data_IF_724014259072
#
_entry.id   IF_724014259072
#
_cell.length_a   1.000
_cell.length_b   1.000
_cell.length_c   1.000
_cell.angle_alpha   90.00
_cell.angle_beta   90.00
_cell.angle_gamma   90.00
#
_symmetry.space_group_name_H-M   'P 1'
#
loop_
_entity.id
_entity.type
_entity.pdbx_description
1 polymer ?
#
# COMPACT_ATOMS: atom_id res chain seq x y z
N UNK A 1 -0.25 20.25 0.11
CA UNK A 1 1.15 19.27 -0.94
C UNK A 1 1.67 18.95 0.65
N UNK A 2 1.78 17.89 0.54
CA UNK A 2 2.89 16.92 1.85
C UNK A 2 4.20 16.92 1.27
N UNK A 3 5.17 17.08 1.74
CA UNK A 3 7.10 16.79 1.78
C UNK A 3 7.19 15.82 3.04
N UNK A 4 7.44 14.86 2.64
CA UNK A 4 8.66 14.07 3.26
C UNK A 4 10.13 13.77 3.08
N UNK A 5 10.43 13.90 4.37
CA UNK A 5 12.14 13.55 4.56
C UNK A 5 12.77 12.29 4.33
N UNK A 6 13.44 12.41 3.15
CA UNK A 6 14.47 10.78 3.04
C UNK A 6 15.15 11.09 3.09
N UNK A 7 16.27 9.76 3.65
CA UNK A 7 17.47 9.43 4.07
C UNK A 7 18.04 8.70 2.97
N UNK A 8 19.37 9.21 1.86
CA UNK A 8 20.04 8.19 0.98
C UNK A 8 21.44 7.67 1.61
N UNK A 9 21.65 6.63 1.80
CA UNK A 9 22.78 6.11 2.78
C UNK A 9 23.29 5.01 1.43
N UNK A 10 24.75 6.12 1.64
CA UNK A 10 25.43 4.82 0.27
C UNK A 10 26.38 3.75 0.60
N UNK A 11 26.07 2.93 0.12
CA UNK A 11 26.56 1.52 1.17
C UNK A 11 27.47 1.11 0.77
N UNK A 12 29.10 1.68 1.10
CA UNK A 12 30.35 1.00 0.70
C UNK A 12 30.78 -0.21 1.72
N UNK A 13 30.07 -0.63 2.65
CA UNK A 13 30.90 -1.55 3.55
C UNK A 13 29.49 -2.06 4.13
N UNK A 14 29.25 -3.25 4.29
CA UNK A 14 28.40 -3.72 5.38
C UNK A 14 28.66 -3.45 6.96
N UNK A 15 29.98 -3.02 7.40
CA UNK A 15 30.02 -3.34 8.80
C UNK A 15 29.17 -1.76 9.41
N UNK A 16 28.87 -1.00 8.56
CA UNK A 16 28.22 0.45 8.86
C UNK A 16 27.05 0.43 9.02
N UNK A 17 26.22 -0.60 8.56
CA UNK A 17 25.09 -0.78 8.23
C UNK A 17 24.24 -0.44 9.37
N UNK A 18 24.35 -1.25 10.60
CA UNK A 18 23.86 -1.53 11.38
C UNK A 18 22.94 -0.45 12.41
N UNK A 19 23.10 0.69 11.88
CA UNK A 19 22.80 2.24 12.77
C UNK A 19 21.32 2.81 11.76
N UNK A 20 20.89 1.22 10.71
CA UNK A 20 19.97 1.85 9.51
C UNK A 20 18.50 2.14 10.37
N UNK A 21 18.16 1.10 11.66
CA UNK A 21 16.44 1.18 12.32
C UNK A 21 17.08 2.71 13.63
N UNK A 22 18.01 2.71 13.56
CA UNK A 22 18.12 4.07 14.16
C UNK A 22 17.41 5.49 13.54
N UNK A 23 18.04 5.53 11.88
CA UNK A 23 17.52 6.39 11.48
C UNK A 23 16.14 6.43 10.62
N UNK A 24 15.49 5.69 11.05
CA UNK A 24 13.96 4.84 10.38
C UNK A 24 13.17 5.70 11.74
N UNK A 25 14.04 6.43 12.73
CA UNK A 25 12.75 7.30 13.76
C UNK A 25 13.03 8.65 13.15
N UNK A 26 14.05 9.20 12.56
CA UNK A 26 14.16 10.74 12.19
C UNK A 26 13.80 10.88 10.70
N UNK A 27 13.74 9.96 9.94
CA UNK A 27 13.21 10.11 8.32
C UNK A 27 11.88 9.53 8.36
N UNK A 28 11.14 9.38 7.00
CA UNK A 28 10.04 9.35 6.58
C UNK A 28 10.21 7.66 5.78
N UNK A 29 11.41 8.09 5.23
CA UNK A 29 11.90 7.22 3.88
C UNK A 29 13.34 7.02 4.15
N UNK A 30 13.86 5.93 4.09
CA UNK A 30 15.41 5.22 4.23
C UNK A 30 15.33 4.42 3.12
N UNK A 31 16.38 4.95 2.25
CA UNK A 31 16.97 4.45 0.71
C UNK A 31 18.42 3.76 1.27
N UNK A 32 18.61 2.42 0.12
CA UNK A 32 20.08 2.68 0.46
C UNK A 32 20.64 2.80 -1.33
N UNK A 33 21.88 3.29 -1.46
CA UNK A 33 22.59 3.05 -2.17
C UNK A 33 23.85 2.60 -2.41
N UNK A 34 23.17 1.30 -2.76
CA UNK A 34 24.89 0.25 -2.73
C UNK A 34 25.50 0.52 -4.12
N UNK A 35 26.64 0.29 -3.73
CA UNK A 35 28.42 0.47 -4.93
C UNK A 35 28.51 -0.58 -5.33
N UNK A 36 28.28 -1.35 -4.89
CA UNK A 36 28.89 -3.06 -5.86
C UNK A 36 27.66 -4.01 -5.57
N UNK A 37 27.80 -4.82 -5.65
CA UNK A 37 27.03 -6.66 -5.69
C UNK A 37 26.93 -6.44 -4.49
N UNK A 38 27.97 -6.54 -3.73
CA UNK A 38 28.09 -7.12 -2.49
C UNK A 38 27.08 -6.70 -1.83
N UNK A 39 26.82 -5.34 -1.32
CA UNK A 39 26.15 -4.75 -0.70
C UNK A 39 24.62 -4.35 -1.13
N UNK A 40 24.83 -4.49 -2.64
CA UNK A 40 23.28 -4.77 -3.40
C UNK A 40 22.37 -6.07 -2.40
N UNK A 41 23.53 -7.07 -3.25
CA UNK A 41 22.78 -8.01 -2.09
C UNK A 41 22.49 -7.94 -0.62
N UNK A 42 23.08 -7.39 0.05
CA UNK A 42 22.89 -7.37 1.15
C UNK A 42 21.64 -6.03 1.45
N UNK A 43 21.36 -5.35 0.59
CA UNK A 43 20.44 -4.47 0.55
C UNK A 43 19.28 -5.00 0.09
N UNK A 44 18.76 -6.10 -0.86
CA UNK A 44 18.26 -7.00 -1.48
C UNK A 44 17.89 -7.93 -0.21
N UNK A 45 18.65 -8.49 0.63
CA UNK A 45 17.81 -9.69 1.71
C UNK A 45 18.05 -9.44 3.13
N UNK A 46 19.02 -8.13 3.87
CA UNK A 46 19.03 -8.13 5.13
C UNK A 46 18.65 -6.82 5.77
N UNK A 47 19.14 -6.21 4.64
CA UNK A 47 18.72 -4.45 5.26
C UNK A 47 17.33 -4.44 5.22
N UNK A 48 17.06 -3.65 6.01
CA UNK A 48 15.59 -2.78 6.49
C UNK A 48 15.44 -1.39 5.87
N UNK A 49 15.62 -1.16 3.76
CA UNK A 49 15.40 -0.14 3.93
C UNK A 49 14.03 -0.13 3.16
N UNK A 50 13.60 1.08 2.68
CA UNK A 50 12.46 1.32 1.97
C UNK A 50 12.53 1.15 0.54
N UNK A 51 13.84 2.05 0.11
CA UNK A 51 14.07 1.94 -1.42
C UNK A 51 15.59 1.76 -1.62
N UNK A 52 15.57 1.23 -2.66
CA UNK A 52 16.79 0.99 -3.04
C UNK A 52 17.52 1.76 -4.66
N UNK A 53 17.36 2.55 -4.46
CA UNK A 53 18.58 3.56 -5.03
C UNK A 53 19.68 3.28 -6.28
N UNK A 54 19.45 3.12 -7.06
CA UNK A 54 20.78 2.40 -7.86
C UNK A 54 20.99 3.80 -8.73
N UNK A 55 22.63 4.14 -8.90
CA UNK A 55 23.41 4.48 -9.79
C UNK A 55 23.33 4.08 -11.01
N UNK A 56 22.81 4.11 -12.11
CA UNK A 56 22.02 3.70 -13.19
C UNK A 56 23.47 4.33 -14.33
N UNK A 57 24.09 5.34 -13.92
CA UNK A 57 25.24 5.83 -14.80
C UNK A 57 26.52 5.04 -14.96
N UNK A 58 26.49 4.35 -14.04
CA UNK A 58 27.96 3.50 -13.61
C UNK A 58 27.80 1.74 -14.39
N UNK A 59 28.49 1.07 -14.96
CA UNK A 59 28.59 0.01 -15.74
C UNK A 59 28.53 -0.47 -14.48
N UNK A 60 27.91 -1.99 -14.07
CA UNK A 60 27.82 -2.72 -12.85
C UNK A 60 28.79 -3.51 -13.49
N UNK A 61 29.55 -4.22 -12.75
CA UNK A 61 30.54 -5.32 -13.22
C UNK A 61 29.76 -6.47 -13.33
N UNK A 62 28.82 -7.21 -12.74
CA UNK A 62 27.75 -7.88 -13.07
C UNK A 62 26.56 -7.66 -13.16
N UNK A 63 25.71 -8.92 -14.10
CA UNK A 63 24.54 -8.23 -14.54
C UNK A 63 23.52 -8.61 -13.44
N UNK A 64 22.53 -7.74 -13.33
CA UNK A 64 20.98 -8.06 -12.06
C UNK A 64 20.37 -9.36 -11.90
N UNK A 65 20.50 -9.94 -11.40
CA UNK A 65 19.57 -11.28 -10.66
C UNK A 65 18.26 -11.32 -10.22
N UNK A 66 17.47 -12.34 -10.97
CA UNK A 66 16.03 -12.34 -10.37
C UNK A 66 15.82 -12.29 -9.43
N UNK A 67 16.82 -13.37 -8.47
CA UNK A 67 16.35 -13.71 -6.96
C UNK A 67 16.65 -12.79 -6.04
N UNK A 68 17.76 -11.81 -5.90
CA UNK A 68 17.99 -10.59 -5.91
C UNK A 68 16.90 -10.06 -5.75
N UNK A 69 17.00 -9.14 -6.98
CA UNK A 69 15.82 -7.64 -7.33
C UNK A 69 14.25 -8.60 -6.67
N UNK A 70 13.95 -9.55 -7.16
CA UNK A 70 12.79 -10.46 -6.41
C UNK A 70 12.73 -10.32 -5.23
N UNK A 71 13.52 -10.94 -4.18
CA UNK A 71 13.83 -11.32 -2.66
C UNK A 71 13.30 -9.95 -2.36
N UNK A 72 13.99 -8.66 -2.61
CA UNK A 72 13.64 -7.31 -2.48
C UNK A 72 12.26 -6.86 -2.56
N UNK A 73 11.64 -6.77 -3.67
CA UNK A 73 10.09 -6.49 -4.35
C UNK A 73 9.22 -7.22 -3.05
N UNK A 74 9.50 -8.38 -2.56
CA UNK A 74 8.48 -10.01 -1.98
C UNK A 74 8.62 -8.90 -0.54
N UNK A 75 9.53 -8.56 0.27
CA UNK A 75 10.02 -7.66 1.03
C UNK A 75 8.92 -6.23 1.04
N UNK A 76 8.43 -5.92 -0.12
CA UNK A 76 8.04 -4.60 -0.04
C UNK A 76 9.02 -3.72 -0.48
N UNK A 77 9.99 -3.96 -1.00
CA UNK A 77 11.58 -2.65 -1.14
C UNK A 77 11.23 -2.66 -2.36
N UNK A 78 11.46 -1.18 -3.20
CA UNK A 78 10.95 -1.10 -4.27
C UNK A 78 12.33 -0.50 -4.88
N UNK A 79 12.31 -0.64 -5.91
CA UNK A 79 13.56 0.03 -7.48
C UNK A 79 13.45 1.04 -7.42
N UNK A 80 14.53 2.27 -7.47
CA UNK A 80 13.94 3.11 -7.91
C UNK A 80 14.88 3.45 -9.41
N UNK A 81 14.63 4.01 -10.13
CA UNK A 81 15.21 4.72 -11.40
C UNK A 81 14.89 5.83 -11.32
N UNK A 82 16.89 6.60 -11.36
CA UNK A 82 16.76 8.08 -11.69
C UNK A 82 17.00 8.71 -12.88
N UNK A 83 16.09 8.85 -13.75
CA UNK A 83 16.49 9.39 -14.97
C UNK A 83 17.19 10.50 -15.05
N UNK A 84 17.14 11.47 -14.47
CA UNK A 84 18.02 12.92 -14.74
C UNK A 84 19.54 12.37 -14.62
N UNK A 85 19.92 11.48 -14.05
CA UNK A 85 21.68 11.46 -13.65
C UNK A 85 22.28 11.24 -15.10
N UNK A 86 21.48 10.25 -15.67
CA UNK A 86 21.90 9.57 -17.02
C UNK A 86 21.23 10.79 -18.17
N UNK A 87 20.21 11.20 -18.15
CA UNK A 87 19.90 11.78 -19.74
C UNK A 87 20.22 13.22 -19.34
N UNK A 88 20.29 14.12 -18.49
CA UNK A 88 21.48 15.04 -18.44
C UNK A 88 23.33 15.41 -18.64
N UNK A 89 23.77 13.90 -18.07
CA UNK A 89 24.77 13.74 -18.19
C UNK A 89 25.29 14.33 -19.46
N UNK A 90 26.65 14.95 -19.66
CA UNK A 90 27.37 15.21 -20.66
C UNK A 90 28.61 13.96 -21.20
N UNK A 91 28.49 12.89 -20.58
CA UNK A 91 29.00 12.16 -20.80
C UNK A 91 28.47 10.83 -21.59
N UNK A 92 28.41 10.53 -23.07
CA UNK A 92 27.57 9.75 -23.74
C UNK A 92 27.96 8.49 -23.00
N UNK A 93 28.57 7.69 -22.27
CA UNK A 93 29.14 6.47 -21.68
C UNK A 93 27.97 6.15 -20.60
N UNK A 94 27.63 7.36 -19.76
CA UNK A 94 26.68 7.20 -18.61
C UNK A 94 24.57 7.23 -19.18
N UNK A 95 24.75 8.25 -20.79
CA UNK A 95 24.07 7.85 -21.44
C UNK A 95 23.37 5.63 -21.52
N UNK A 96 24.45 5.35 -22.07
CA UNK A 96 24.30 4.01 -22.70
C UNK A 96 24.37 3.20 -21.51
N UNK A 97 25.40 3.49 -20.62
CA UNK A 97 25.00 2.69 -19.14
C UNK A 97 23.49 2.92 -18.54
N UNK A 98 23.14 3.99 -18.34
CA UNK A 98 21.44 4.22 -17.93
C UNK A 98 20.47 3.32 -18.64
N UNK A 99 20.69 3.30 -19.82
CA UNK A 99 19.43 2.50 -20.73
C UNK A 99 19.92 1.35 -20.79
N UNK A 100 20.98 0.71 -20.47
CA UNK A 100 21.42 -0.92 -20.29
C UNK A 100 20.97 -1.25 -19.47
N UNK A 101 21.28 -0.97 -17.94
CA UNK A 101 20.57 -0.49 -17.10
C UNK A 101 19.61 -1.07 -16.50
N UNK A 102 18.83 -0.14 -17.23
CA UNK A 102 17.25 0.10 -16.77
C UNK A 102 16.63 -1.05 -17.56
N UNK A 103 17.03 -1.07 -18.86
CA UNK A 103 16.64 -2.22 -19.42
C UNK A 103 16.83 -3.61 -19.02
N UNK A 104 17.74 -3.85 -18.05
CA UNK A 104 18.29 -5.14 -17.49
C UNK A 104 17.34 -5.41 -16.08
N UNK A 105 17.46 -4.15 -15.50
CA UNK A 105 16.45 -4.44 -14.30
C UNK A 105 14.75 -4.49 -14.45
N UNK A 106 14.33 -3.74 -15.56
CA UNK A 106 13.30 -3.86 -16.06
C UNK A 106 12.84 -5.60 -16.35
N UNK A 107 13.70 -5.78 -17.31
CA UNK A 107 13.55 -7.01 -17.58
C UNK A 107 13.61 -8.04 -16.43
N UNK A 108 14.56 -8.10 -15.29
CA UNK A 108 14.79 -9.05 -14.59
C UNK A 108 13.73 -9.00 -13.45
N UNK A 109 13.04 -7.80 -13.12
CA UNK A 109 11.67 -7.73 -11.80
C UNK A 109 10.37 -7.63 -12.86
N UNK A 110 10.10 -7.95 -13.92
CA UNK A 110 9.17 -8.06 -15.16
C UNK A 110 8.54 -6.62 -14.77
N UNK A 111 8.93 -5.83 -14.79
CA UNK A 111 8.51 -4.81 -14.18
C UNK A 111 7.34 -3.98 -13.35
N UNK A 112 8.35 -4.65 -11.79
CA UNK A 112 7.46 -4.76 -10.75
C UNK A 112 7.94 -4.27 -9.82
N UNK A 113 7.47 -3.19 -8.89
CA UNK A 113 8.49 -2.64 -7.80
C UNK A 113 9.34 -1.65 -7.79
N UNK A 114 9.07 -0.92 -8.97
CA UNK A 114 10.16 0.03 -9.61
C UNK A 114 9.26 1.67 -9.50
N UNK A 115 10.16 2.21 -9.17
CA UNK A 115 9.41 4.06 -8.88
C UNK A 115 10.56 4.62 -10.12
N UNK A 116 9.86 5.50 -10.39
CA UNK A 116 10.73 6.52 -11.13
C UNK A 116 10.54 8.20 -10.51
N UNK A 117 12.32 8.59 -10.85
CA UNK A 117 12.39 9.52 -9.97
C UNK A 117 13.40 10.40 -11.01
N UNK A 118 13.87 11.71 -10.68
CA UNK A 118 14.32 12.48 -11.39
C UNK A 118 15.66 12.42 -10.66
N UNK A 119 15.96 12.32 -9.20
CA UNK A 119 17.31 13.14 -8.53
C UNK A 119 18.24 14.23 -9.09
N UNK A 120 17.07 14.98 -10.10
CA UNK A 120 18.07 15.95 -10.36
C UNK A 120 18.58 17.09 -9.77
N UNK A 121 19.59 17.77 -10.05
CA UNK A 121 20.59 18.86 -9.02
C UNK A 121 19.86 20.09 -9.19
N UNK A 122 19.04 20.15 -10.52
CA UNK A 122 18.26 21.79 -11.40
C UNK A 122 17.11 21.15 -12.17
N UNK A 123 16.09 22.39 -12.17
CA UNK A 123 15.04 22.56 -12.41
C UNK A 123 14.38 22.09 -14.08
N UNK A 124 15.85 21.90 -14.49
CA UNK A 124 16.09 21.34 -15.75
C UNK A 124 16.17 20.04 -16.02
N UNK A 125 16.39 18.84 -15.21
CA UNK A 125 16.05 17.59 -15.03
C UNK A 125 14.99 16.98 -14.35
N UNK A 126 14.30 18.19 -14.14
CA UNK A 126 12.52 17.46 -13.73
C UNK A 126 11.55 17.18 -15.32
N UNK A 127 11.11 16.18 -15.16
CA UNK A 127 10.29 16.44 -16.73
C UNK A 127 8.78 15.98 -15.62
N UNK A 128 7.69 16.00 -17.35
CA UNK A 128 6.25 16.14 -16.71
C UNK A 128 6.00 14.21 -16.61
N UNK A 129 5.11 13.94 -15.82
CA UNK A 129 4.67 12.68 -15.55
C UNK A 129 4.31 11.37 -16.71
N UNK A 130 4.34 12.16 -17.95
CA UNK A 130 3.92 11.95 -19.17
C UNK A 130 5.20 11.16 -20.30
N UNK A 131 6.05 12.38 -20.06
CA UNK A 131 7.34 12.25 -20.08
C UNK A 131 8.01 10.78 -20.33
N UNK A 132 7.84 10.86 -18.46
CA UNK A 132 8.43 9.90 -17.77
C UNK A 132 7.78 8.06 -18.26
N UNK A 133 6.62 8.05 -18.31
CA UNK A 133 5.96 7.07 -18.74
C UNK A 133 6.63 7.02 -20.32
N UNK A 134 6.28 7.41 -21.23
CA UNK A 134 6.81 7.55 -22.54
C UNK A 134 8.44 6.96 -22.95
N UNK A 135 9.78 7.56 -22.21
CA UNK A 135 10.67 7.15 -21.53
C UNK A 135 10.73 5.72 -20.92
N UNK A 136 9.61 5.44 -20.36
CA UNK A 136 9.90 3.81 -19.35
C UNK A 136 9.24 3.19 -20.86
N UNK A 137 8.67 3.53 -21.55
CA UNK A 137 8.62 2.36 -23.10
C UNK A 137 9.88 2.46 -23.73
N UNK A 138 10.42 3.50 -23.79
CA UNK A 138 11.90 3.14 -24.83
C UNK A 138 12.56 2.12 -23.98
N UNK A 139 12.51 2.38 -22.66
CA UNK A 139 13.50 0.94 -21.87
C UNK A 139 12.43 0.04 -21.82
N UNK A 140 11.57 -0.32 -22.80
CA UNK A 140 10.60 -1.53 -22.81
C UNK A 140 9.40 -1.92 -21.47
N UNK A 141 9.50 -0.82 -20.75
CA UNK A 141 8.55 -0.98 -19.90
C UNK A 141 6.94 -0.23 -20.13
N UNK A 142 5.75 -1.24 -20.13
CA UNK A 142 4.59 -0.92 -20.77
C UNK A 142 4.12 0.44 -20.29
N UNK A 143 3.16 0.76 -20.46
CA UNK A 143 2.86 2.10 -20.25
C UNK A 143 1.95 1.96 -18.71
N UNK A 144 1.19 1.04 -18.28
CA UNK A 144 0.65 0.59 -17.61
C UNK A 144 1.31 0.64 -16.39
N UNK A 145 2.62 -0.26 -16.45
CA UNK A 145 3.45 -0.07 -14.79
C UNK A 145 4.75 0.66 -15.00
N UNK A 146 4.48 1.81 -16.35
CA UNK A 146 5.39 3.22 -16.07
C UNK A 146 4.38 3.88 -15.15
N UNK A 147 3.19 4.11 -16.00
CA UNK A 147 2.20 4.87 -14.67
C UNK A 147 2.28 4.23 -13.26
N UNK A 148 2.40 3.29 -13.23
CA UNK A 148 2.32 2.50 -11.62
C UNK A 148 3.51 2.98 -10.84
N UNK A 149 4.68 2.85 -11.90
CA UNK A 149 5.67 3.70 -11.21
C UNK A 149 6.19 4.96 -10.75
N UNK A 150 5.03 5.95 -11.21
CA UNK A 150 4.78 7.46 -10.81
C UNK A 150 3.65 7.62 -9.65
N UNK A 151 2.49 6.59 -9.51
CA UNK A 151 1.33 6.23 -9.03
C UNK A 151 1.47 5.33 -7.62
N UNK A 152 1.19 4.40 -7.84
CA UNK A 152 1.05 2.95 -7.10
C UNK A 152 2.49 2.71 -6.23
N UNK A 153 3.31 2.83 -6.93
CA UNK A 153 4.44 2.34 -6.15
C UNK A 153 5.33 2.93 -5.57
N UNK A 154 5.34 4.45 -6.00
CA UNK A 154 5.36 5.86 -4.32
C UNK A 154 4.80 5.79 -3.81
N UNK A 155 3.10 5.55 -3.92
CA UNK A 155 2.21 5.44 -2.50
C UNK A 155 2.64 4.19 -2.08
N UNK A 156 2.75 3.54 -2.55
CA UNK A 156 2.50 2.14 -1.96
C UNK A 156 4.20 1.92 -0.78
N UNK A 157 5.13 1.96 -1.37
CA UNK A 157 6.39 2.89 -0.42
C UNK A 157 5.97 3.72 0.78
N UNK A 158 5.62 4.96 0.66
CA UNK A 158 4.87 5.66 1.53
C UNK A 158 4.12 5.28 2.50
N UNK A 159 3.32 4.20 2.37
CA UNK A 159 1.97 3.84 3.41
C UNK A 159 2.64 2.64 4.19
N UNK A 160 3.26 2.19 3.03
CA UNK A 160 4.25 0.88 3.81
C UNK A 160 5.11 1.53 4.89
N UNK A 161 5.97 2.29 4.42
CA UNK A 161 6.96 2.49 5.50
C UNK A 161 6.69 3.57 6.78
N UNK A 162 5.62 3.99 6.30
CA UNK A 162 4.97 4.65 7.48
C UNK A 162 3.87 3.49 8.92
N UNK A 163 3.54 2.66 8.20
CA UNK A 163 2.80 1.33 8.76
C UNK A 163 4.03 0.79 9.72
N UNK A 164 4.90 0.84 8.84
CA UNK A 164 6.26 -0.06 9.48
C UNK A 164 6.81 0.90 11.12
N UNK A 165 6.40 2.32 11.35
CA UNK A 165 7.15 2.95 11.56
C UNK A 165 6.04 3.46 13.12
N UNK A 166 4.48 3.64 12.66
CA UNK A 166 3.88 3.97 13.25
C UNK A 166 2.82 2.62 13.67
N UNK A 167 2.63 1.44 13.39
CA UNK A 167 2.20 0.05 13.71
C UNK A 167 2.64 -0.63 14.38
N UNK A 168 2.35 -1.83 15.34
CA UNK A 168 2.95 -2.69 15.97
C UNK A 168 2.32 -4.06 15.35
N UNK A 169 3.34 -4.76 14.68
CA UNK A 169 2.67 -6.61 14.24
C UNK A 169 1.45 -5.73 13.23
N UNK A 170 0.97 -4.51 12.30
CA UNK A 170 -0.21 -4.37 11.65
C UNK A 170 -0.88 -3.08 12.53
N UNK A 171 -0.91 -3.82 14.26
CA UNK A 171 -2.09 -2.44 14.55
C UNK A 171 -1.28 -1.04 15.17
N UNK A 172 -2.58 -0.15 14.12
CA UNK A 172 -2.59 1.05 14.35
C UNK A 172 -2.68 1.87 15.59
N UNK A 173 -2.30 2.77 16.46
CA UNK A 173 -3.00 3.62 17.39
C UNK A 173 -3.81 4.76 16.58
N UNK A 174 -4.92 5.28 17.11
CA UNK A 174 -5.56 5.75 16.17
C UNK A 174 -5.83 6.84 17.18
N UNK A 175 -4.56 7.76 17.54
CA UNK A 175 -4.98 9.01 18.55
C UNK A 175 -6.04 9.74 18.25
N UNK A 176 -6.75 10.03 16.95
CA UNK A 176 -7.71 10.71 16.74
C UNK A 176 -8.74 10.81 15.87
N UNK A 177 -9.51 9.86 16.41
CA UNK A 177 -10.72 9.09 15.57
C UNK A 177 -11.54 10.44 14.63
N UNK A 178 -11.82 11.43 14.83
CA UNK A 178 -12.41 12.87 13.81
C UNK A 178 -13.07 13.10 15.37
N UNK A 179 -13.74 14.34 14.88
CA UNK A 179 -14.96 14.82 15.78
C UNK A 179 -16.04 14.40 15.16
N UNK A 180 -16.71 13.63 16.36
CA UNK A 180 -18.11 13.54 16.75
C UNK A 180 -19.03 14.32 15.70
N UNK A 181 -19.86 14.35 15.05
CA UNK A 181 -20.65 15.32 14.19
C UNK A 181 -21.61 15.57 15.33
N UNK A 182 -21.87 17.17 15.42
CA UNK A 182 -22.76 17.77 16.02
C UNK A 182 -24.21 16.80 16.11
N UNK A 183 -24.06 16.55 17.36
CA UNK A 183 -25.75 16.01 17.58
C UNK A 183 -26.34 17.41 17.38
N UNK A 184 -27.74 16.49 16.18
CA UNK A 184 -28.89 17.72 15.88
C UNK A 184 -29.51 17.57 17.64
N UNK A 185 -30.07 19.05 18.15
CA UNK A 185 -30.85 19.26 18.94
C UNK A 185 -32.15 18.20 19.30
N UNK A 186 -32.09 17.37 20.01
CA UNK A 186 -33.10 16.39 19.67
C UNK A 186 -34.55 17.41 20.60
N UNK A 187 -35.23 17.58 19.63
CA UNK A 187 -36.47 17.77 19.51
C UNK A 187 -37.26 17.69 20.68
N UNK A 188 -37.23 18.85 21.85
CA UNK A 188 -37.88 18.19 23.25
C UNK A 188 -39.55 17.68 22.59
N UNK A 189 -39.73 16.22 22.78
CA UNK A 189 -40.81 15.77 22.84
C UNK A 189 -42.08 16.54 23.58
N UNK A 190 -42.84 17.58 22.86
CA UNK A 190 -43.83 18.36 24.01
C UNK A 190 -44.93 17.21 24.47
N UNK A 191 -44.38 16.74 25.94
CA UNK A 191 -45.18 15.81 26.77
C UNK A 191 -46.66 16.51 26.47
N UNK A 192 -47.76 16.30 25.45
CA UNK A 192 -49.05 16.33 25.95
C UNK A 192 -49.99 15.67 26.66
N UNK A 193 -49.61 16.56 28.38
CA UNK A 193 -50.54 15.61 29.53
C UNK A 193 -51.88 15.45 28.84
N UNK A 194 -52.70 14.59 28.54
CA UNK A 194 -53.91 14.15 28.46
C UNK A 194 -53.90 13.82 29.64
N UNK A 195 -55.17 14.71 30.71
CA UNK A 195 -55.52 13.94 31.94
C UNK A 195 -56.60 12.98 31.70
N UNK A 196 -56.32 11.57 31.71
CA UNK A 196 -57.40 10.96 32.32
C UNK A 196 -56.79 9.77 32.75
N UNK A 197 -57.47 9.42 33.89
CA UNK A 197 -56.26 8.49 35.04
C UNK A 197 -56.62 6.89 35.03
N UNK A 198 -55.53 6.50 35.08
CA UNK A 198 -56.02 4.54 35.48
C UNK A 198 -54.03 4.49 35.65
N UNK A 199 -53.79 4.01 36.84
CA UNK A 199 -52.80 3.49 37.22
C UNK A 199 -53.43 2.01 37.65
N UNK A 200 -52.68 0.77 37.69
CA UNK A 200 -51.51 0.35 38.13
C UNK A 200 -50.56 -0.63 37.29
N UNK A 201 -48.98 -0.20 38.01
CA UNK A 201 -48.26 -1.68 38.00
C UNK A 201 -46.59 -1.06 37.78
N UNK A 202 -46.42 -1.48 39.61
CA UNK A 202 -44.68 -1.61 39.38
C UNK A 202 -44.41 -2.63 39.12
N UNK A 203 -43.45 -3.24 38.70
CA UNK A 203 -42.50 -4.56 39.27
C UNK A 203 -41.23 -3.89 38.98
N UNK A 204 -39.83 -4.11 39.94
CA UNK A 204 -39.03 -3.94 39.63
C UNK A 204 -38.39 -5.25 38.91
N UNK A 205 -37.14 -4.91 38.53
CA UNK A 205 -35.77 -5.59 38.66
C UNK A 205 -35.36 -7.07 38.20
N UNK A 206 -34.60 -7.82 37.65
CA UNK A 206 -34.66 -9.22 37.40
C UNK A 206 -33.87 -9.96 35.91
N UNK A 207 -32.53 -9.10 35.62
CA UNK A 207 -31.94 -10.44 34.73
C UNK A 207 -31.40 -11.87 35.19
N UNK A 208 -30.85 -12.77 34.95
CA UNK A 208 -30.39 -13.17 33.70
C UNK A 208 -30.81 -14.55 32.66
N UNK A 209 -30.58 -14.81 31.40
CA UNK A 209 -29.34 -15.16 31.29
C UNK A 209 -29.12 -15.42 29.56
N UNK A 210 -28.27 -15.77 29.39
CA UNK A 210 -27.11 -16.05 28.16
C UNK A 210 -27.82 -16.67 27.18
N UNK A 211 -27.95 -16.89 25.62
CA UNK A 211 -27.86 -18.21 24.67
C UNK A 211 -29.35 -18.22 24.07
N UNK A 212 -29.67 -18.43 22.93
CA UNK A 212 -28.41 -18.88 21.40
C UNK A 212 -29.24 -18.21 20.60
N UNK A 213 -28.53 -18.44 18.98
CA UNK A 213 -28.97 -18.39 17.48
C UNK A 213 -30.46 -18.08 17.36
N UNK A 214 -30.92 -16.72 17.01
CA UNK A 214 -32.05 -16.90 16.25
C UNK A 214 -31.49 -16.43 14.60
N UNK A 215 -32.17 -17.41 14.01
CA UNK A 215 -32.18 -17.74 12.48
C UNK A 215 -32.68 -16.16 11.85
N UNK A 216 -31.96 -15.75 10.75
CA UNK A 216 -32.53 -14.64 10.13
C UNK A 216 -34.42 -14.77 9.13
N UNK A 217 -34.95 -14.29 9.80
CA UNK A 217 -36.48 -14.08 8.86
C UNK A 217 -35.84 -14.81 7.31
N UNK A 218 -36.80 -15.58 7.16
CA UNK A 218 -37.06 -16.12 5.50
C UNK A 218 -37.91 -15.17 5.30
N UNK A 219 -37.05 -14.46 3.93
CA UNK A 219 -37.72 -13.31 3.07
C UNK A 219 -39.52 -14.20 2.19
N UNK A 220 -40.50 -13.26 2.34
CA UNK A 220 -41.46 -13.55 2.10
C UNK A 220 -41.82 -14.32 0.23
N UNK A 221 -40.86 -14.15 -0.54
CA UNK A 221 -40.66 -14.85 -1.66
C UNK A 221 -40.55 -16.53 -1.49
N UNK A 222 -39.50 -16.77 -0.65
CA UNK A 222 -39.11 -18.15 0.00
C UNK A 222 -40.14 -18.91 0.71
N UNK A 223 -40.82 -18.13 1.30
CA UNK A 223 -42.11 -18.45 1.86
C UNK A 223 -43.19 -19.07 1.21
N UNK A 224 -43.75 -18.20 -0.16
CA UNK A 224 -44.48 -18.62 -1.49
C UNK A 224 -43.94 -19.94 -1.88
N UNK A 225 -42.84 -19.81 -2.08
CA UNK A 225 -41.91 -20.96 -3.14
C UNK A 225 -42.63 -22.32 -2.03
N UNK A 226 -41.37 -22.73 -0.54
CA UNK A 226 -41.59 -23.50 0.37
C UNK A 226 -43.43 -24.07 0.56
N UNK A 227 -44.24 -23.10 0.59
CA UNK A 227 -45.73 -23.05 0.55
C UNK A 227 -46.28 -23.58 -1.03
N UNK A 228 -45.65 -23.68 -2.21
CA UNK A 228 -46.13 -24.22 -3.27
C UNK A 228 -45.68 -25.38 -3.57
N UNK A 229 -44.56 -26.31 -3.28
CA UNK A 229 -43.57 -27.01 -2.96
C UNK A 229 -44.23 -28.05 -1.71
N UNK A 230 -44.92 -27.84 -1.31
CA UNK A 230 -45.70 -28.30 -0.49
C UNK A 230 -47.33 -28.58 -0.59
N UNK A 231 -47.89 -27.77 -1.83
CA UNK A 231 -49.39 -28.19 -2.02
C UNK A 231 -48.84 -29.39 -3.36
N UNK A 232 -47.67 -29.11 -4.08
CA UNK A 232 -47.49 -30.05 -5.00
C UNK A 232 -47.20 -31.28 -4.49
N UNK A 233 -46.38 -31.89 -3.33
CA UNK A 233 -46.16 -32.62 -3.16
C UNK A 233 -47.28 -33.34 -2.23
N UNK A 234 -48.43 -32.72 -1.14
CA UNK A 234 -49.50 -33.30 -1.46
C UNK A 234 -50.78 -33.46 -2.34
N UNK A 235 -50.64 -33.15 -3.67
CA UNK A 235 -51.35 -33.24 -4.69
C UNK A 235 -50.58 -34.89 -5.92
N UNK A 236 -49.63 -35.62 -5.21
CA UNK A 236 -48.94 -36.27 -5.98
C UNK A 236 -49.28 -37.33 -4.99
N UNK A 237 -49.35 -37.17 -3.66
CA UNK A 237 -50.22 -38.79 -2.68
C UNK A 237 -51.42 -38.74 -2.88
N UNK A 238 -52.50 -38.11 -3.56
CA UNK A 238 -54.16 -38.81 -3.63
C UNK A 238 -54.34 -39.22 -5.38
N UNK A 239 -53.36 -39.56 -6.03
CA UNK A 239 -53.19 -39.93 -7.23
C UNK A 239 -52.43 -41.54 -7.35
N UNK A 240 -52.14 -42.13 -6.47
CA UNK A 240 -51.69 -43.88 -6.69
C UNK A 240 -52.39 -44.94 -5.71
#
# INVERSE_FOLDING_TARGET
MRILRRCNIFLTDAASNFRIPQLQQHYDLVAARPTDERTLQQACQNLDVDIISLDLTRRFETHFKFPMLGTAISRGIKIELCYSQGIMSSDPSAKRNLISNATQIIRVTRGRGLIFSSEAKTVLGIRAPSDIINLASVWGLGTERGRDGLTKEPRSVVEFARLKRQSFKGIIDIVHGGDKPPEKPVAEAKVNKNQNGKRPGENLEGAPVHETKTDKPISKRQQAKNKKAKMQEAGQEVAA
#
